data_IF_292368648995
#
_entry.id   IF_292368648995
#
_cell.length_a   1.000
_cell.length_b   1.000
_cell.length_c   1.000
_cell.angle_alpha   90.00
_cell.angle_beta   90.00
_cell.angle_gamma   90.00
#
_symmetry.space_group_name_H-M   'P 1'
#
loop_
_entity.id
_entity.type
_entity.pdbx_description
1 polymer ?
#
# COMPACT_ATOMS: atom_id res chain seq x y z
N UNK A 1 79.92 21.73 -70.69
CA UNK A 1 79.54 19.88 -70.75
C UNK A 1 78.86 20.20 -69.39
N UNK A 2 77.64 18.85 -69.72
CA UNK A 2 77.54 17.77 -70.04
C UNK A 2 78.46 16.70 -68.98
N UNK A 3 77.46 15.44 -68.46
CA UNK A 3 76.54 14.91 -68.76
C UNK A 3 75.91 14.00 -67.30
N UNK A 4 74.24 14.00 -67.20
CA UNK A 4 73.53 12.92 -67.21
C UNK A 4 74.04 12.08 -65.48
N UNK A 5 72.80 11.73 -65.16
CA UNK A 5 72.09 10.65 -64.71
C UNK A 5 72.52 8.85 -64.35
N UNK A 6 72.50 8.17 -63.34
CA UNK A 6 70.60 8.20 -63.38
C UNK A 6 70.56 6.62 -62.34
N UNK A 7 69.54 6.70 -61.17
CA UNK A 7 69.25 6.26 -61.04
C UNK A 7 68.48 5.12 -60.95
N UNK A 8 68.47 3.79 -60.20
CA UNK A 8 67.68 2.69 -60.06
C UNK A 8 67.03 2.34 -58.52
N UNK A 9 65.78 2.15 -58.51
CA UNK A 9 65.34 1.08 -56.99
C UNK A 9 66.34 0.46 -55.59
N UNK A 10 65.18 0.44 -54.78
CA UNK A 10 64.92 0.13 -53.94
C UNK A 10 65.27 -1.12 -52.86
N UNK A 11 64.87 -1.46 -52.02
CA UNK A 11 64.11 -0.70 -50.52
C UNK A 11 64.50 -1.80 -49.17
N UNK A 12 63.98 -1.59 -47.86
CA UNK A 12 63.29 -0.23 -47.74
C UNK A 12 63.73 -0.47 -46.14
N UNK A 13 63.66 0.85 -45.39
CA UNK A 13 63.54 0.42 -43.87
C UNK A 13 62.84 2.05 -43.25
N UNK A 14 61.54 2.29 -42.38
CA UNK A 14 61.02 2.54 -41.63
C UNK A 14 61.83 4.06 -41.52
N UNK A 15 60.49 5.11 -40.95
CA UNK A 15 60.82 6.49 -41.17
C UNK A 15 61.20 6.53 -39.51
N UNK A 16 61.84 7.44 -38.76
CA UNK A 16 62.73 7.97 -37.26
C UNK A 16 61.28 8.75 -36.52
N UNK A 17 60.87 8.18 -35.15
CA UNK A 17 60.06 8.30 -34.40
C UNK A 17 60.61 10.01 -33.95
N UNK A 18 60.22 11.00 -34.25
CA UNK A 18 60.99 11.70 -33.60
C UNK A 18 60.14 12.19 -32.48
N UNK A 19 60.74 12.06 -30.82
CA UNK A 19 60.23 12.12 -29.52
C UNK A 19 60.29 13.48 -29.45
N UNK A 20 59.02 13.61 -28.87
CA UNK A 20 58.43 15.29 -27.74
C UNK A 20 57.76 15.22 -26.72
N UNK A 21 58.79 14.82 -25.83
CA UNK A 21 58.18 15.00 -24.25
C UNK A 21 56.85 15.83 -23.89
N UNK A 22 55.69 15.07 -24.48
CA UNK A 22 54.54 15.63 -23.69
C UNK A 22 54.59 15.85 -22.02
N UNK A 23 55.22 16.97 -21.74
CA UNK A 23 55.38 16.96 -20.51
C UNK A 23 54.03 17.38 -20.09
N UNK A 24 53.06 16.62 -19.20
CA UNK A 24 51.94 16.23 -18.43
C UNK A 24 51.73 17.26 -17.52
N UNK A 25 51.77 18.80 -17.62
CA UNK A 25 50.87 20.08 -16.80
C UNK A 25 49.90 18.98 -15.94
N UNK A 26 50.79 18.76 -14.67
CA UNK A 26 49.65 18.46 -13.72
C UNK A 26 49.02 20.15 -13.31
N UNK A 27 47.97 20.50 -13.47
CA UNK A 27 47.26 21.65 -12.76
C UNK A 27 46.63 21.27 -11.69
N UNK A 28 47.55 21.99 -10.25
CA UNK A 28 47.19 22.25 -9.20
C UNK A 28 45.74 21.94 -8.69
N UNK A 29 45.54 21.00 -8.54
CA UNK A 29 43.87 20.77 -8.25
C UNK A 29 43.49 21.53 -6.45
N UNK A 30 43.02 22.85 -6.99
CA UNK A 30 42.27 24.06 -6.15
C UNK A 30 41.90 22.57 -5.18
N UNK A 31 42.03 23.22 -3.63
CA UNK A 31 41.74 22.18 -2.60
C UNK A 31 41.72 23.09 -1.11
N UNK A 32 40.90 22.89 -0.35
CA UNK A 32 40.83 23.64 1.15
C UNK A 32 40.60 23.05 2.43
N UNK A 33 39.93 23.52 3.27
CA UNK A 33 39.68 22.74 4.02
C UNK A 33 37.80 22.52 4.80
N UNK A 34 37.07 21.55 5.05
CA UNK A 34 35.71 21.92 5.70
C UNK A 34 35.85 20.62 6.79
N UNK A 35 35.48 21.86 8.09
CA UNK A 35 35.36 20.71 9.41
C UNK A 35 36.85 19.89 10.04
N UNK A 36 38.15 20.73 9.59
CA UNK A 36 39.20 19.61 9.43
C UNK A 36 39.35 19.19 8.68
N UNK A 37 38.84 18.21 7.91
CA UNK A 37 39.30 17.58 6.50
C UNK A 37 39.72 18.01 5.36
N UNK A 38 41.04 17.36 5.05
CA UNK A 38 41.48 18.29 3.42
C UNK A 38 40.44 18.03 2.39
N UNK A 39 39.80 19.20 1.87
CA UNK A 39 38.81 18.80 0.35
C UNK A 39 39.67 19.11 -0.88
N UNK A 40 39.75 18.83 -1.71
CA UNK A 40 40.24 18.71 -2.85
C UNK A 40 39.27 18.71 -4.82
N UNK A 41 39.54 19.88 -5.08
CA UNK A 41 38.48 19.69 -6.33
C UNK A 41 38.61 18.58 -7.40
N UNK A 42 38.19 17.81 -7.52
CA UNK A 42 38.12 16.88 -8.36
C UNK A 42 37.20 17.14 -9.45
N UNK A 43 38.51 16.95 -10.81
CA UNK A 43 37.36 16.87 -12.19
C UNK A 43 36.18 16.03 -12.35
N UNK A 44 34.80 16.39 -12.63
CA UNK A 44 33.54 16.23 -12.16
C UNK A 44 33.28 15.51 -13.85
N UNK A 45 34.23 14.09 -13.73
CA UNK A 45 34.08 13.51 -15.55
C UNK A 45 33.36 12.27 -15.42
N UNK A 46 32.97 11.77 -14.30
CA UNK A 46 31.61 10.89 -13.71
C UNK A 46 31.26 10.85 -12.90
N UNK A 47 30.00 11.51 -13.26
CA UNK A 47 29.12 11.52 -11.94
C UNK A 47 28.72 10.16 -11.15
N UNK A 48 28.37 10.29 -9.88
CA UNK A 48 28.08 8.74 -9.14
C UNK A 48 26.61 8.51 -9.40
N UNK A 49 25.58 9.42 -10.19
CA UNK A 49 24.43 9.21 -10.30
C UNK A 49 24.56 8.13 -11.55
N UNK A 50 25.50 8.79 -12.56
CA UNK A 50 25.72 8.17 -13.86
C UNK A 50 26.06 6.83 -13.83
N UNK A 51 27.12 6.44 -12.50
CA UNK A 51 27.53 5.38 -12.58
C UNK A 51 26.81 3.99 -11.92
N UNK A 52 25.94 4.90 -10.79
CA UNK A 52 24.83 4.08 -10.15
C UNK A 52 23.47 3.48 -11.12
N UNK A 53 23.58 4.72 -12.20
CA UNK A 53 22.24 3.92 -13.15
C UNK A 53 22.78 3.09 -14.13
N UNK A 54 23.68 3.49 -14.61
CA UNK A 54 24.67 2.15 -15.72
C UNK A 54 24.75 0.49 -15.01
N UNK A 55 25.09 1.03 -13.62
CA UNK A 55 24.81 -0.59 -12.78
C UNK A 55 23.80 -0.78 -12.73
N UNK A 56 22.61 -0.40 -12.22
CA UNK A 56 21.14 -0.42 -12.43
C UNK A 56 20.09 -0.75 -13.65
N UNK A 57 20.49 -0.41 -14.97
CA UNK A 57 20.30 -0.14 -16.13
C UNK A 57 20.54 -1.53 -16.47
N UNK A 58 21.71 -1.99 -16.35
CA UNK A 58 22.21 -4.04 -16.35
C UNK A 58 21.01 -4.71 -16.15
N UNK A 59 19.91 -3.98 -15.03
CA UNK A 59 18.74 -4.57 -14.65
C UNK A 59 17.50 -4.48 -14.44
N UNK A 60 17.10 -2.85 -15.23
CA UNK A 60 15.84 -2.54 -15.53
C UNK A 60 15.20 -1.96 -16.61
N UNK A 61 15.37 -2.38 -17.59
CA UNK A 61 14.44 -1.89 -19.37
C UNK A 61 12.88 -1.92 -18.57
N UNK A 62 12.46 -1.38 -17.61
CA UNK A 62 11.05 -1.38 -16.95
C UNK A 62 10.49 -0.39 -17.50
N UNK A 63 9.65 -0.88 -19.17
CA UNK A 63 8.97 0.74 -19.57
C UNK A 63 7.49 0.85 -18.31
N UNK A 64 7.64 1.75 -18.70
CA UNK A 64 6.74 2.68 -17.69
C UNK A 64 5.27 2.65 -18.19
N UNK A 65 4.45 1.94 -16.96
CA UNK A 65 3.17 2.22 -17.20
C UNK A 65 1.97 2.85 -17.00
N UNK A 66 1.62 3.66 -18.23
CA UNK A 66 0.87 4.99 -17.92
C UNK A 66 -0.21 4.56 -16.98
N UNK A 67 -0.65 6.08 -16.36
CA UNK A 67 -1.69 5.87 -15.55
C UNK A 67 -3.61 5.37 -15.69
N UNK A 68 -3.45 5.63 -17.45
CA UNK A 68 -4.53 4.62 -18.34
C UNK A 68 -4.50 3.68 -18.28
N UNK A 69 -3.49 3.00 -17.64
CA UNK A 69 -3.63 1.23 -17.63
C UNK A 69 -3.59 0.82 -16.78
N UNK A 70 -3.80 1.60 -15.24
CA UNK A 70 -3.83 1.22 -13.84
C UNK A 70 -5.29 1.58 -13.41
N UNK A 71 -5.96 0.83 -12.99
CA UNK A 71 -7.20 0.40 -12.34
C UNK A 71 -7.10 1.96 -10.92
N UNK A 72 -7.87 3.24 -11.86
CA UNK A 72 -8.12 4.04 -10.77
C UNK A 72 -9.65 3.94 -10.18
N UNK A 73 -9.67 4.00 -8.75
CA UNK A 73 -11.17 4.61 -8.22
C UNK A 73 -10.71 5.97 -7.30
N UNK A 74 -12.03 6.46 -7.05
CA UNK A 74 -11.82 7.42 -6.23
C UNK A 74 -12.25 6.77 -4.97
N UNK A 75 -11.08 6.78 -3.95
CA UNK A 75 -10.84 6.34 -2.82
C UNK A 75 -11.98 7.08 -1.96
N UNK A 76 -12.06 8.46 -2.05
CA UNK A 76 -12.76 9.15 -1.42
C UNK A 76 -14.27 9.43 -1.28
N UNK A 77 -14.88 9.60 -2.71
CA UNK A 77 -16.36 8.90 -3.37
C UNK A 77 -16.28 8.08 -2.61
N UNK A 78 -15.57 6.91 -2.72
CA UNK A 78 -15.76 5.12 -2.41
C UNK A 78 -16.06 4.85 -1.03
N UNK A 79 -15.23 5.67 0.00
CA UNK A 79 -15.41 5.47 1.23
C UNK A 79 -16.62 6.45 1.58
N UNK A 80 -16.92 7.65 1.19
CA UNK A 80 -18.21 8.39 2.01
C UNK A 80 -19.11 7.93 1.25
N UNK A 81 -18.97 6.74 0.15
CA UNK A 81 -20.75 6.07 -0.09
C UNK A 81 -20.90 4.77 1.43
N UNK A 82 -19.79 3.85 1.01
CA UNK A 82 -19.88 2.55 2.01
C UNK A 82 -20.17 3.80 3.68
N UNK A 83 -19.33 4.68 3.80
CA UNK A 83 -19.75 5.17 5.24
C UNK A 83 -21.07 5.87 5.57
N UNK A 84 -22.43 5.90 4.40
CA UNK A 84 -23.61 6.63 4.45
C UNK A 84 -24.35 5.71 4.79
N UNK A 85 -23.72 4.09 3.51
CA UNK A 85 -25.03 3.04 3.54
C UNK A 85 -24.85 1.97 5.32
N UNK A 86 -23.52 2.37 5.68
CA UNK A 86 -23.28 1.67 6.85
C UNK A 86 -24.00 2.54 8.30
N UNK A 87 -24.15 3.65 8.10
CA UNK A 87 -25.07 4.61 9.14
C UNK A 87 -26.36 4.42 9.04
N UNK A 88 -26.43 4.40 7.72
CA UNK A 88 -28.25 4.40 7.93
C UNK A 88 -28.72 2.82 8.37
N UNK A 89 -27.86 1.95 8.24
CA UNK A 89 -28.05 0.28 9.40
C UNK A 89 -27.88 0.15 10.54
N UNK A 90 -26.66 1.00 10.78
CA UNK A 90 -25.92 0.70 11.93
C UNK A 90 -26.59 1.62 13.11
N UNK A 91 -27.14 2.76 12.52
CA UNK A 91 -27.90 3.86 13.44
C UNK A 91 -28.74 3.24 14.42
N UNK A 92 -29.29 2.46 13.70
CA UNK A 92 -30.92 2.15 14.11
C UNK A 92 -30.81 0.94 15.11
N UNK A 93 -29.51 0.38 15.50
CA UNK A 93 -29.23 -0.47 16.64
C UNK A 93 -28.30 0.23 17.77
N UNK A 94 -28.77 1.07 18.35
CA UNK A 94 -28.31 1.98 19.90
C UNK A 94 -27.58 0.76 20.93
N UNK A 95 -26.76 0.26 20.84
CA UNK A 95 -26.27 -1.09 21.56
C UNK A 95 -25.09 -0.41 22.48
N UNK A 96 -25.17 -0.68 24.03
CA UNK A 96 -24.19 0.27 25.04
C UNK A 96 -23.30 -0.62 24.95
N UNK A 97 -23.07 -1.41 25.14
CA UNK A 97 -21.47 -2.53 24.51
C UNK A 97 -20.63 -1.46 23.67
N UNK A 98 -21.65 -1.65 22.62
CA UNK A 98 -20.98 -0.93 21.53
C UNK A 98 -20.01 0.37 21.76
N UNK A 99 -20.71 1.19 22.30
CA UNK A 99 -20.20 2.77 22.89
C UNK A 99 -19.18 2.21 23.58
N UNK A 100 -19.16 1.50 24.39
CA UNK A 100 -18.13 1.35 25.56
C UNK A 100 -16.44 1.23 25.12
N UNK A 101 -17.05 -0.28 23.55
CA UNK A 101 -16.13 -0.97 22.94
C UNK A 101 -15.26 0.14 22.25
N UNK A 102 -16.08 1.21 21.54
CA UNK A 102 -15.45 2.20 20.72
C UNK A 102 -14.70 3.45 21.82
N UNK A 103 -15.07 3.25 22.78
CA UNK A 103 -14.12 4.73 23.72
C UNK A 103 -12.70 3.62 23.98
N UNK A 104 -13.19 2.56 24.37
CA UNK A 104 -11.36 1.84 24.75
C UNK A 104 -10.67 1.62 23.87
N UNK A 105 -11.69 1.50 22.36
CA UNK A 105 -10.59 1.58 20.93
C UNK A 105 -10.17 3.47 20.78
N UNK A 106 -10.78 3.85 20.85
CA UNK A 106 -10.32 5.51 20.83
C UNK A 106 -8.97 5.56 21.75
N UNK A 107 -9.16 5.07 23.34
CA UNK A 107 -8.34 4.79 24.33
C UNK A 107 -7.14 4.37 23.92
N UNK A 108 -6.76 3.19 22.85
CA UNK A 108 -5.93 2.28 22.49
C UNK A 108 -5.11 2.90 21.30
N UNK A 109 -6.37 3.69 20.64
CA UNK A 109 -5.64 4.79 19.14
C UNK A 109 -4.19 5.59 20.10
N UNK A 110 -5.05 6.63 20.96
CA UNK A 110 -4.48 7.07 21.49
C UNK A 110 -3.32 7.04 22.16
N UNK A 111 -3.52 5.60 22.70
CA UNK A 111 -1.43 5.08 23.99
C UNK A 111 -0.05 5.07 22.77
N UNK A 112 -0.33 5.18 21.51
CA UNK A 112 0.54 5.33 20.58
C UNK A 112 1.19 3.65 20.41
N UNK A 113 0.34 2.73 20.76
CA UNK A 113 1.00 1.16 21.03
C UNK A 113 0.58 0.48 19.30
N UNK A 114 -0.15 1.81 18.73
CA UNK A 114 -0.41 0.83 16.89
C UNK A 114 0.30 2.17 16.44
N UNK A 115 1.52 1.72 16.19
CA UNK A 115 2.71 2.67 15.05
C UNK A 115 2.05 2.46 13.83
N UNK A 116 1.74 1.41 13.36
CA UNK A 116 1.41 1.13 11.83
C UNK A 116 0.55 0.80 11.27
N UNK A 117 -0.19 0.36 10.14
CA UNK A 117 -1.36 0.22 9.72
C UNK A 117 -1.26 -1.05 9.59
N UNK A 118 -0.40 -2.60 9.80
CA UNK A 118 -0.88 -3.51 9.71
C UNK A 118 -1.14 -3.88 11.14
N UNK A 119 -0.79 -3.21 12.32
CA UNK A 119 -0.37 -3.46 13.93
C UNK A 119 -2.12 -2.94 14.07
N UNK A 120 -2.63 -1.75 13.43
CA UNK A 120 -3.96 -1.36 13.20
C UNK A 120 -5.57 -2.72 13.18
N UNK A 121 -4.95 -3.38 11.79
CA UNK A 121 -5.53 -3.93 10.69
C UNK A 121 -5.77 -4.98 11.66
N UNK A 122 -4.69 -5.83 12.45
CA UNK A 122 -4.38 -6.91 13.00
C UNK A 122 -5.50 -6.70 14.60
N UNK A 123 -5.14 -5.32 15.07
CA UNK A 123 -5.95 -4.89 16.15
C UNK A 123 -7.44 -4.92 15.75
N UNK A 124 -8.23 -5.09 14.75
CA UNK A 124 -9.80 -4.58 14.24
C UNK A 124 -10.31 -6.30 14.06
N UNK A 125 -9.21 -6.96 13.33
CA UNK A 125 -9.40 -8.87 13.50
C UNK A 125 -9.82 -9.14 14.83
N UNK A 126 -9.15 -8.83 16.18
CA UNK A 126 -8.94 -8.71 17.52
C UNK A 126 -10.32 -8.38 17.83
N UNK A 127 -11.01 -7.49 17.37
CA UNK A 127 -11.80 -6.48 18.00
C UNK A 127 -13.37 -6.90 17.19
N UNK A 128 -13.32 -7.17 16.29
CA UNK A 128 -14.57 -7.78 16.15
C UNK A 128 -14.45 -8.84 14.77
N UNK A 129 -14.87 -9.77 14.75
CA UNK A 129 -15.20 -10.68 13.20
C UNK A 129 -15.82 -9.91 11.88
N UNK A 130 -16.56 -9.26 12.87
CA UNK A 130 -17.18 -8.58 11.29
C UNK A 130 -16.95 -7.32 11.01
N UNK A 131 -16.46 -6.97 9.53
CA UNK A 131 -15.48 -6.06 9.02
C UNK A 131 -16.65 -4.80 8.72
N UNK A 132 -18.09 -5.08 8.58
CA UNK A 132 -18.90 -3.80 9.04
C UNK A 132 -18.79 -3.15 10.38
N UNK A 133 -18.35 -3.98 11.18
CA UNK A 133 -18.36 -2.90 12.88
C UNK A 133 -17.41 -2.82 12.92
N UNK A 134 -15.80 -3.49 12.46
CA UNK A 134 -14.48 -2.65 12.82
C UNK A 134 -14.60 -1.26 12.00
N UNK A 135 -15.38 -1.28 10.13
CA UNK A 135 -15.45 -0.12 9.65
C UNK A 135 -16.23 0.95 10.21
N UNK A 136 -17.12 0.56 11.36
CA UNK A 136 -18.45 1.69 11.90
C UNK A 136 -17.04 2.14 13.00
N UNK A 137 -16.33 1.26 13.38
CA UNK A 137 -15.65 1.81 14.73
C UNK A 137 -14.58 2.51 14.07
N UNK A 138 -13.98 2.20 13.41
CA UNK A 138 -12.85 3.36 12.70
C UNK A 138 -13.69 4.46 12.02
N UNK A 139 -14.52 4.73 11.31
CA UNK A 139 -15.90 6.05 11.29
C UNK A 139 -15.57 6.77 12.56
N UNK A 140 -16.02 5.91 13.52
CA UNK A 140 -16.43 6.52 15.26
C UNK A 140 -14.91 6.90 15.36
N UNK A 141 -13.82 6.49 15.55
CA UNK A 141 -12.59 6.76 16.29
C UNK A 141 -12.32 7.86 15.00
N UNK A 142 -12.03 8.05 13.79
CA UNK A 142 -12.05 8.95 12.95
C UNK A 142 -13.03 10.47 13.61
N UNK A 143 -14.18 10.21 13.85
CA UNK A 143 -14.81 11.42 14.56
C UNK A 143 -14.19 11.75 16.09
N UNK A 144 -13.85 10.83 16.58
CA UNK A 144 -13.87 11.46 18.06
C UNK A 144 -12.11 11.55 18.21
N UNK A 145 -11.43 11.44 17.21
CA UNK A 145 -9.57 11.91 16.83
C UNK A 145 -9.73 13.28 16.01
N UNK A 146 -11.00 13.72 15.32
CA UNK A 146 -10.67 14.80 14.64
C UNK A 146 -10.90 15.76 15.62
N UNK A 147 -9.95 17.04 15.76
CA UNK A 147 -10.00 18.20 16.87
C UNK A 147 -8.50 18.40 17.36
N UNK A 148 -7.89 16.58 17.65
CA UNK A 148 -6.73 16.52 18.40
C UNK A 148 -5.76 16.71 17.74
N UNK A 149 -4.92 17.77 17.48
CA UNK A 149 -3.89 18.33 16.98
C UNK A 149 -2.26 16.82 17.18
N UNK A 150 -2.47 16.85 18.61
CA UNK A 150 -1.59 15.99 18.66
C UNK A 150 -1.40 14.62 18.17
N UNK A 151 -2.96 13.76 17.84
CA UNK A 151 -3.03 12.63 17.22
C UNK A 151 -3.45 12.70 15.64
N UNK A 152 -2.54 13.75 14.80
CA UNK A 152 -2.75 13.83 13.63
C UNK A 152 -2.04 12.46 12.97
N UNK A 153 -0.96 11.93 13.27
CA UNK A 153 -0.41 10.07 12.61
C UNK A 153 -1.29 9.25 12.93
N UNK A 154 -2.25 9.02 14.06
CA UNK A 154 -3.02 8.27 14.38
C UNK A 154 -4.53 8.59 13.55
N UNK A 155 -4.67 9.80 13.41
CA UNK A 155 -5.85 10.05 12.34
C UNK A 155 -5.62 9.49 10.72
N UNK A 156 -4.26 9.72 10.71
CA UNK A 156 -4.04 9.52 9.35
C UNK A 156 -3.86 8.25 9.03
N UNK A 157 -3.52 7.28 10.06
CA UNK A 157 -3.68 5.56 9.83
C UNK A 157 -5.02 5.34 10.26
N UNK A 158 -5.69 5.73 10.98
CA UNK A 158 -7.27 5.81 10.84
C UNK A 158 -7.60 5.70 9.43
N UNK A 159 -7.77 7.17 8.88
CA UNK A 159 -8.04 7.36 7.06
C UNK A 159 -7.33 6.27 6.29
N UNK A 160 -5.83 5.80 6.21
CA UNK A 160 -5.27 5.06 5.55
C UNK A 160 -5.83 3.47 5.63
N UNK A 161 -6.64 3.45 6.94
CA UNK A 161 -6.78 1.92 7.60
C UNK A 161 -8.85 2.07 6.55
N UNK A 162 -9.21 2.58 6.88
CA UNK A 162 -10.67 3.13 6.30
C UNK A 162 -10.40 3.33 4.50
N UNK A 163 -9.51 3.42 3.93
CA UNK A 163 -9.33 3.61 2.70
C UNK A 163 -9.13 2.32 2.28
N UNK A 164 -8.86 1.43 2.63
CA UNK A 164 -8.14 0.40 2.44
C UNK A 164 -9.41 -0.36 2.32
N UNK A 165 -10.25 -0.81 3.51
CA UNK A 165 -11.47 -1.30 4.08
C UNK A 165 -12.21 -1.19 3.03
N UNK A 166 -12.40 0.46 2.69
CA UNK A 166 -13.48 0.38 1.46
C UNK A 166 -13.18 -0.09 0.14
N UNK A 167 -12.01 0.13 -0.01
CA UNK A 167 -11.56 -0.60 -1.50
C UNK A 167 -11.52 -2.39 -1.34
N UNK A 168 -10.84 -2.58 -1.02
CA UNK A 168 -10.75 -4.05 -0.40
C UNK A 168 -11.84 -4.77 -0.51
N UNK A 169 -13.05 -4.19 0.29
CA UNK A 169 -13.71 -5.15 1.45
C UNK A 169 -15.08 -4.05 0.89
N UNK A 170 -15.06 -3.35 0.24
CA UNK A 170 -16.59 -2.40 1.04
C UNK A 170 -17.92 -3.04 0.58
N UNK A 171 -17.69 -4.44 0.01
CA UNK A 171 -19.30 -4.49 -0.55
C UNK A 171 -19.63 -5.24 0.53
N UNK A 172 -18.51 -6.06 1.30
CA UNK A 172 -18.47 -7.42 2.92
C UNK A 172 -19.32 -6.24 3.49
N UNK A 173 -18.46 -4.97 4.13
CA UNK A 173 -18.87 -3.87 4.67
C UNK A 173 -20.51 -3.59 4.27
N UNK A 174 -20.60 -3.68 3.51
CA UNK A 174 -22.56 -3.04 3.10
C UNK A 174 -23.21 -4.05 3.28
N UNK A 175 -23.21 -5.44 2.93
CA UNK A 175 -24.10 -6.29 3.36
C UNK A 175 -23.67 -6.69 4.90
N UNK A 176 -22.53 -6.87 5.40
CA UNK A 176 -22.47 -6.85 6.94
C UNK A 176 -23.65 -5.84 7.70
N UNK A 177 -23.37 -5.14 7.35
CA UNK A 177 -24.45 -3.51 8.11
C UNK A 177 -25.51 -3.59 7.81
N UNK A 178 -25.96 -4.47 6.39
CA UNK A 178 -27.40 -4.15 5.86
C UNK A 178 -27.81 -5.68 6.65
N UNK A 179 -27.14 -6.85 6.88
CA UNK A 179 -28.28 -7.44 7.12
C UNK A 179 -28.03 -7.82 8.93
N UNK A 180 -26.78 -7.13 9.68
CA UNK A 180 -26.63 -7.28 11.43
C UNK A 180 -28.10 -7.14 11.72
N UNK A 181 -29.35 -5.87 11.96
CA UNK A 181 -30.35 -6.40 12.34
C UNK A 181 -30.89 -7.46 12.45
N UNK A 182 -31.57 -7.98 11.39
CA UNK A 182 -32.25 -9.20 10.94
C UNK A 182 -31.21 -10.55 11.66
N UNK A 183 -29.85 -10.60 11.46
CA UNK A 183 -29.21 -11.31 12.00
C UNK A 183 -29.25 -11.81 13.48
N UNK A 184 -29.42 -10.47 14.09
CA UNK A 184 -29.55 -10.48 15.48
C UNK A 184 -30.74 -10.75 16.40
N UNK A 185 -31.84 -10.75 15.48
CA UNK A 185 -32.91 -11.43 15.62
C UNK A 185 -33.55 -12.77 15.34
N UNK A 186 -33.08 -12.87 14.29
CA UNK A 186 -32.59 -14.67 14.08
C UNK A 186 -32.10 -15.27 15.24
N UNK A 187 -30.57 -15.15 15.56
CA UNK A 187 -30.13 -15.15 16.88
C UNK A 187 -30.66 -15.50 18.12
N UNK A 188 -31.44 -14.18 18.34
CA UNK A 188 -32.29 -14.40 19.39
C UNK A 188 -33.36 -15.33 19.75
N UNK A 189 -33.41 -15.18 18.30
CA UNK A 189 -34.51 -17.01 17.69
C UNK A 189 -34.25 -17.91 18.41
N UNK A 190 -33.47 -18.00 18.09
CA UNK A 190 -32.20 -19.48 18.18
C UNK A 190 -32.33 -19.90 17.01
N UNK A 191 -31.94 -19.39 15.77
CA UNK A 191 -31.59 -19.77 14.51
C UNK A 191 -30.05 -20.33 14.12
N UNK A 192 -29.40 -19.73 14.51
CA UNK A 192 -27.97 -19.90 14.56
C UNK A 192 -27.08 -18.78 15.21
N UNK A 193 -25.90 -19.01 15.10
CA UNK A 193 -24.90 -17.76 16.02
C UNK A 193 -24.98 -16.22 15.09
N UNK A 194 -25.08 -15.45 15.42
CA UNK A 194 -25.18 -14.18 14.48
C UNK A 194 -24.48 -13.86 13.63
N UNK A 195 -23.53 -14.86 13.89
CA UNK A 195 -22.09 -14.19 12.55
C UNK A 195 -22.39 -15.38 11.85
N UNK A 196 -22.61 -16.66 11.80
CA UNK A 196 -22.43 -17.70 10.81
C UNK A 196 -24.13 -17.31 9.87
N UNK A 197 -25.01 -16.00 10.59
CA UNK A 197 -26.18 -15.97 9.46
C UNK A 197 -25.73 -14.55 9.00
N UNK A 198 -24.70 -14.03 9.25
CA UNK A 198 -24.34 -12.60 8.78
C UNK A 198 -23.38 -13.13 7.39
N UNK A 199 -22.34 -13.99 7.66
CA UNK A 199 -21.46 -14.61 6.42
C UNK A 199 -22.48 -15.24 5.89
N UNK A 200 -23.48 -16.42 5.69
CA UNK A 200 -24.24 -17.10 4.95
C UNK A 200 -25.20 -16.24 4.33
N UNK A 201 -25.46 -15.10 4.62
CA UNK A 201 -26.19 -13.94 3.68
C UNK A 201 -25.20 -13.51 3.31
N UNK A 202 -23.85 -12.88 3.36
CA UNK A 202 -22.85 -12.71 2.55
C UNK A 202 -22.18 -12.81 1.53
N UNK A 203 -21.98 -14.31 1.66
CA UNK A 203 -21.79 -15.71 0.84
C UNK A 203 -22.92 -15.39 -0.18
N UNK A 204 -24.03 -15.93 0.06
CA UNK A 204 -25.19 -15.94 -1.21
C UNK A 204 -25.69 -14.84 -1.79
N UNK A 205 -25.07 -13.74 -1.26
CA UNK A 205 -25.17 -12.47 -2.02
C UNK A 205 -23.83 -12.02 -3.03
N UNK A 206 -22.72 -13.00 -2.60
CA UNK A 206 -21.10 -11.96 -3.20
C UNK A 206 -21.03 -13.56 -4.14
N UNK A 207 -21.03 -14.28 -3.70
CA UNK A 207 -20.81 -15.65 -4.31
C UNK A 207 -22.03 -16.62 -4.53
N UNK A 208 -22.99 -16.92 -5.68
CA UNK A 208 -23.89 -17.12 -5.83
C UNK A 208 -23.77 -18.78 -6.46
N UNK A 209 -22.89 -19.57 -5.07
CA UNK A 209 -22.66 -20.50 -5.51
C UNK A 209 -24.13 -21.92 -6.13
N UNK A 210 -23.89 -22.65 -7.30
CA UNK A 210 -24.74 -23.98 -6.69
C UNK A 210 -25.43 -24.21 -5.80
N UNK A 211 -26.67 -24.40 -5.67
CA UNK A 211 -27.61 -25.04 -4.61
C UNK A 211 -26.99 -25.67 -3.57
N UNK A 212 -26.44 -27.58 -4.51
CA UNK A 212 -25.97 -27.86 -3.77
C UNK A 212 -24.82 -27.78 -2.84
N UNK A 213 -24.40 -26.56 -2.81
CA UNK A 213 -22.94 -26.27 -2.40
C UNK A 213 -23.20 -25.55 -1.04
N UNK A 214 -24.52 -24.27 -1.54
CA UNK A 214 -25.04 -23.54 -0.86
C UNK A 214 -25.90 -24.74 0.49
N UNK A 215 -26.56 -25.83 0.17
CA UNK A 215 -27.50 -26.35 0.92
C UNK A 215 -26.18 -27.47 1.96
N UNK A 216 -25.40 -27.71 1.38
CA UNK A 216 -24.21 -28.74 2.21
C UNK A 216 -23.76 -27.46 3.30
N UNK A 217 -23.37 -26.02 3.42
CA UNK A 217 -22.66 -25.06 3.77
C UNK A 217 -24.06 -24.57 5.05
N UNK A 218 -25.33 -24.88 4.60
CA UNK A 218 -26.04 -24.26 5.49
C UNK A 218 -26.25 -25.53 6.93
N UNK A 219 -26.35 -26.92 6.43
CA UNK A 219 -26.23 -27.95 6.89
C UNK A 219 -25.00 -28.43 8.02
N UNK A 220 -23.55 -27.35 7.11
CA UNK A 220 -22.62 -27.41 7.94
C UNK A 220 -22.73 -26.58 9.24
N UNK A 221 -23.26 -25.34 9.28
CA UNK A 221 -22.95 -23.86 10.02
C UNK A 221 -24.38 -24.82 11.13
N UNK A 222 -25.67 -24.71 10.58
CA UNK A 222 -27.17 -24.58 11.19
C UNK A 222 -27.55 -26.10 11.61
N UNK A 223 -27.18 -27.08 10.74
CA UNK A 223 -27.41 -28.89 11.20
C UNK A 223 -28.67 -28.96 10.59
N UNK A 224 -29.63 -30.33 11.14
CA UNK A 224 -30.59 -30.81 10.23
C UNK A 224 -31.65 -30.34 10.58
N UNK A 225 -32.09 -29.38 11.74
CA UNK A 225 -33.33 -28.99 12.22
C UNK A 225 -33.65 -27.51 11.53
N UNK A 226 -32.64 -26.55 12.02
CA UNK A 226 -32.89 -25.50 11.60
C UNK A 226 -32.76 -24.40 10.13
N UNK A 227 -32.36 -25.47 9.48
CA UNK A 227 -32.04 -24.92 8.14
C UNK A 227 -33.46 -24.15 7.45
N UNK A 228 -34.59 -24.39 8.15
CA UNK A 228 -36.02 -24.06 7.40
C UNK A 228 -36.49 -22.58 8.07
N UNK A 229 -35.83 -22.12 9.16
CA UNK A 229 -36.09 -20.90 9.44
C UNK A 229 -34.87 -20.17 9.13
#
# INVERSE_FOLDING_TARGET
MAIIQSNPYASAAQPELRGAEVASRQTPLQGGQFQGERVVLASASQSLADAAEELTFVFSERAELSLAKRKLSDSHARLSEIEALVGDYLDKVPELERQQKIKEMVSHLGSGRLANLSQLLAYLESYSGEVSEQFEALCQARKALSGRPDMQGTLALVEQALAKLADEQGSAIVLGARITGPAAEAAKAGVGAEQDLRDLYRDAVQDYRALSAAWRDIHSRFGKERWRR
#
